data_IF_676931940002
#
_entry.id   IF_676931940002
#
_cell.length_a   1.000
_cell.length_b   1.000
_cell.length_c   1.000
_cell.angle_alpha   90.00
_cell.angle_beta   90.00
_cell.angle_gamma   90.00
#
_symmetry.space_group_name_H-M   'P 1'
#
loop_
_entity.id
_entity.type
_entity.pdbx_description
1 polymer ?
#
# COMPACT_ATOMS: atom_id res chain seq x y z
N UNK A 1 14.75 0.72 8.69
CA UNK A 1 15.69 1.36 7.75
C UNK A 1 15.86 0.87 5.99
N UNK A 2 15.66 -0.47 5.44
CA UNK A 2 15.07 -0.28 4.31
C UNK A 2 14.34 0.35 3.45
N UNK A 3 13.19 0.99 4.04
CA UNK A 3 12.75 2.27 3.40
C UNK A 3 13.68 3.62 3.26
N UNK A 4 14.33 3.30 3.93
CA UNK A 4 15.21 5.31 4.66
C UNK A 4 16.42 4.74 3.32
N UNK A 5 17.07 3.56 3.33
CA UNK A 5 17.95 3.32 2.65
C UNK A 5 17.53 4.01 0.97
N UNK A 6 16.34 3.35 0.89
CA UNK A 6 15.81 2.89 -0.71
C UNK A 6 15.79 4.95 -0.94
N UNK A 7 14.96 5.46 -0.26
CA UNK A 7 15.05 7.00 -0.24
C UNK A 7 16.00 7.54 -0.22
N UNK A 8 16.47 7.44 0.36
CA UNK A 8 18.40 8.42 -0.22
C UNK A 8 18.70 7.82 -1.09
N UNK A 9 18.70 6.54 -1.64
CA UNK A 9 19.04 6.01 -2.69
C UNK A 9 19.12 6.79 -4.09
N UNK A 10 17.62 7.25 -4.14
CA UNK A 10 16.74 7.97 -5.05
C UNK A 10 17.17 9.40 -5.29
N UNK A 11 16.99 9.50 -3.58
CA UNK A 11 17.31 11.52 -3.68
C UNK A 11 18.64 11.56 -4.55
N UNK A 12 19.64 10.70 -4.06
CA UNK A 12 20.90 11.05 -4.16
C UNK A 12 21.07 10.57 -6.01
N UNK A 13 20.58 9.72 -6.57
CA UNK A 13 20.02 9.70 -8.30
C UNK A 13 19.86 10.84 -8.39
N UNK A 14 18.44 11.29 -8.36
CA UNK A 14 17.99 13.17 -8.62
C UNK A 14 18.68 13.73 -8.75
N UNK A 15 19.50 13.86 -7.60
CA UNK A 15 20.44 15.06 -7.66
C UNK A 15 21.81 14.89 -8.17
N UNK A 16 22.69 13.96 -8.41
CA UNK A 16 23.33 13.28 -9.87
C UNK A 16 22.47 13.47 -10.85
N UNK A 17 21.89 13.38 -11.20
CA UNK A 17 21.42 13.62 -12.49
C UNK A 17 20.91 15.11 -12.41
N UNK A 18 20.47 15.59 -11.29
CA UNK A 18 20.24 17.56 -11.46
C UNK A 18 21.02 18.44 -12.07
N UNK A 19 22.33 17.59 -11.02
CA UNK A 19 23.58 18.14 -11.25
C UNK A 19 24.65 18.20 -12.64
N UNK A 20 23.94 16.95 -13.60
CA UNK A 20 24.81 16.10 -14.80
C UNK A 20 23.54 17.26 -15.89
N UNK A 21 22.24 17.30 -15.81
CA UNK A 21 21.75 18.44 -16.29
C UNK A 21 22.28 19.72 -16.22
N UNK A 22 22.00 20.18 -14.68
CA UNK A 22 22.12 21.59 -14.32
C UNK A 22 23.28 22.07 -14.82
N UNK A 23 24.93 21.04 -14.76
CA UNK A 23 26.27 21.75 -14.11
C UNK A 23 26.29 22.61 -12.95
N UNK A 24 25.47 22.53 -12.00
CA UNK A 24 25.38 23.53 -11.15
C UNK A 24 25.09 22.87 -9.80
N UNK A 25 26.01 22.74 -8.98
CA UNK A 25 26.24 21.80 -7.46
C UNK A 25 24.88 22.68 -6.41
N UNK A 26 24.46 23.73 -6.81
CA UNK A 26 23.43 24.54 -5.78
C UNK A 26 22.01 23.75 -6.34
N UNK A 27 22.13 23.53 -7.35
CA UNK A 27 20.71 23.26 -8.56
C UNK A 27 20.45 21.85 -7.95
N UNK A 28 21.75 20.81 -7.99
CA UNK A 28 21.80 19.37 -7.49
C UNK A 28 21.27 19.48 -6.02
N UNK A 29 22.06 20.09 -5.27
CA UNK A 29 22.16 20.33 -4.14
C UNK A 29 20.75 20.23 -3.54
N UNK A 30 19.99 21.54 -4.05
CA UNK A 30 18.62 21.57 -3.66
C UNK A 30 17.65 20.71 -4.03
N UNK A 31 17.66 19.70 -5.27
CA UNK A 31 16.85 18.83 -6.03
C UNK A 31 17.31 17.18 -5.04
N UNK A 32 18.34 16.95 -4.63
CA UNK A 32 18.39 15.88 -3.84
C UNK A 32 17.98 16.21 -2.52
N UNK A 33 17.84 17.38 -1.74
CA UNK A 33 17.39 17.79 -0.39
C UNK A 33 15.59 17.65 -0.23
N UNK A 34 15.45 18.22 -1.41
CA UNK A 34 13.71 18.06 -1.64
C UNK A 34 13.19 17.13 -1.90
N UNK A 35 14.22 16.13 -2.68
CA UNK A 35 13.36 14.81 -2.88
C UNK A 35 13.48 14.06 -1.80
N UNK A 36 14.87 13.80 -1.44
CA UNK A 36 15.10 13.00 0.23
C UNK A 36 14.07 13.40 1.63
N UNK A 37 13.30 15.34 1.35
CA UNK A 37 12.36 15.20 2.54
C UNK A 37 11.43 14.86 1.86
N UNK A 38 10.75 14.56 0.61
CA UNK A 38 9.52 14.14 0.31
C UNK A 38 9.38 12.87 0.49
N UNK A 39 10.17 12.14 0.22
CA UNK A 39 10.49 10.61 -0.01
C UNK A 39 10.27 10.15 2.15
N UNK A 40 10.70 10.74 2.55
CA UNK A 40 11.29 10.49 4.15
C UNK A 40 9.75 11.14 4.94
N UNK A 41 9.12 11.95 5.00
CA UNK A 41 8.01 12.56 5.32
C UNK A 41 6.80 11.52 4.39
N UNK A 42 6.37 11.90 3.10
CA UNK A 42 5.88 11.32 2.55
C UNK A 42 5.03 10.36 2.11
N UNK A 43 6.22 9.73 1.43
CA UNK A 43 6.14 8.52 0.68
C UNK A 43 6.04 7.21 1.57
N UNK A 44 6.89 7.54 2.40
CA UNK A 44 7.05 6.20 3.65
C UNK A 44 6.18 5.83 4.16
N UNK A 45 5.51 7.30 4.59
CA UNK A 45 4.14 7.08 5.71
C UNK A 45 3.10 6.55 4.40
N UNK A 46 2.95 7.02 3.37
CA UNK A 46 1.88 6.58 2.06
C UNK A 46 1.92 5.01 2.04
N UNK A 47 3.02 4.55 1.71
CA UNK A 47 3.83 2.89 1.56
C UNK A 47 3.32 1.93 2.49
N UNK A 48 4.04 2.43 3.76
CA UNK A 48 3.52 2.31 4.94
C UNK A 48 2.19 1.59 5.36
N UNK A 49 2.01 2.79 5.60
CA UNK A 49 -0.07 2.45 5.69
C UNK A 49 -0.52 1.63 4.41
N UNK A 50 -0.41 1.65 3.43
CA UNK A 50 -0.52 1.00 2.51
C UNK A 50 -0.81 -0.59 2.32
N UNK A 51 0.50 -0.74 2.96
CA UNK A 51 0.96 -2.44 3.20
C UNK A 51 0.63 -2.62 4.23
N UNK A 52 0.38 -2.16 5.53
CA UNK A 52 -0.31 -2.98 6.80
C UNK A 52 -1.69 -2.67 6.41
N UNK A 53 -2.54 -1.98 5.72
CA UNK A 53 -4.05 -1.77 5.18
C UNK A 53 -4.02 -3.09 4.40
N UNK A 54 -2.95 -3.59 4.16
CA UNK A 54 -3.16 -4.86 2.57
C UNK A 54 -2.91 -5.74 3.29
N UNK A 55 -2.13 -6.25 4.14
CA UNK A 55 -1.58 -7.14 5.15
C UNK A 55 -3.18 -7.68 6.26
N UNK A 56 -3.16 -6.67 6.83
CA UNK A 56 -4.50 -7.02 7.25
C UNK A 56 -5.55 -7.35 6.38
N UNK A 57 -5.82 -6.44 5.00
CA UNK A 57 -7.25 -6.86 4.61
C UNK A 57 -7.05 -8.71 4.62
N UNK A 58 -5.66 -8.80 4.04
CA UNK A 58 -5.47 -10.56 3.53
C UNK A 58 -6.23 -11.27 4.66
N UNK A 59 -5.20 -11.11 5.95
CA UNK A 59 -5.21 -11.51 7.09
C UNK A 59 -6.96 -11.83 7.62
N UNK A 60 -7.65 -10.60 7.65
CA UNK A 60 -9.40 -10.47 7.95
C UNK A 60 -9.77 -11.25 6.54
N UNK A 61 -9.86 -11.74 5.65
CA UNK A 61 -10.09 -12.79 4.42
C UNK A 61 -9.82 -14.00 4.95
N UNK A 62 -8.64 -14.38 5.46
CA UNK A 62 -8.04 -15.60 5.69
C UNK A 62 -8.51 -15.91 6.94
N UNK A 63 -8.63 -15.57 7.96
CA UNK A 63 -9.09 -15.71 9.61
C UNK A 63 -10.90 -16.02 9.00
N UNK A 64 -12.02 -15.09 8.10
CA UNK A 64 -13.15 -15.79 7.67
C UNK A 64 -13.14 -16.78 7.32
N UNK A 65 -12.43 -16.64 6.31
CA UNK A 65 -13.19 -17.98 5.12
C UNK A 65 -12.64 -19.25 6.28
N UNK A 66 -11.46 -19.13 6.98
CA UNK A 66 -10.99 -20.56 7.80
C UNK A 66 -11.60 -20.75 9.08
N UNK A 67 -12.60 -19.82 9.82
CA UNK A 67 -13.48 -19.81 10.60
C UNK A 67 -14.62 -20.49 9.97
N UNK A 68 -15.58 -19.90 8.62
CA UNK A 68 -16.57 -20.14 8.06
C UNK A 68 -16.36 -21.67 7.72
N UNK A 69 -15.14 -22.14 7.16
CA UNK A 69 -14.94 -23.91 6.80
C UNK A 69 -14.89 -24.75 8.25
N UNK A 70 -13.98 -23.91 9.25
CA UNK A 70 -14.02 -25.17 10.33
C UNK A 70 -14.81 -24.81 10.93
N UNK A 71 -16.15 -23.68 11.16
CA UNK A 71 -17.67 -24.04 11.81
C UNK A 71 -18.25 -24.88 11.04
N UNK A 72 -18.31 -24.77 9.84
CA UNK A 72 -19.36 -25.95 9.34
C UNK A 72 -18.83 -27.44 9.33
N UNK A 73 -17.26 -27.75 9.44
CA UNK A 73 -17.05 -28.87 9.82
C UNK A 73 -17.21 -29.77 11.74
N UNK A 74 -16.66 -28.89 12.38
CA UNK A 74 -16.46 -29.14 13.60
C UNK A 74 -17.83 -28.56 14.59
N UNK A 75 -18.86 -27.51 13.83
CA UNK A 75 -19.57 -27.13 15.19
C UNK A 75 -19.44 -26.17 16.05
N UNK A 76 -18.19 -26.02 16.47
CA UNK A 76 -17.69 -25.45 17.64
C UNK A 76 -16.83 -24.19 17.87
N UNK A 77 -16.96 -23.24 18.22
CA UNK A 77 -16.81 -21.48 18.31
C UNK A 77 -14.80 -21.52 18.30
N UNK A 78 -15.09 -22.24 19.57
CA UNK A 78 -13.45 -23.02 19.68
C UNK A 78 -12.44 -23.42 18.80
N UNK A 79 -13.40 -24.56 18.25
CA UNK A 79 -12.17 -24.92 17.25
C UNK A 79 -11.83 -23.91 16.00
N UNK A 80 -12.98 -23.91 15.50
CA UNK A 80 -13.26 -22.61 14.49
C UNK A 80 -11.79 -21.67 14.67
N UNK A 81 -12.22 -20.67 15.93
CA UNK A 81 -11.36 -19.62 16.06
C UNK A 81 -9.90 -20.40 16.10
N UNK A 82 -9.68 -21.17 17.17
CA UNK A 82 -8.38 -21.89 16.47
C UNK A 82 -7.56 -22.00 15.48
N UNK A 83 -8.59 -23.24 14.67
CA UNK A 83 -8.20 -23.32 13.35
C UNK A 83 -7.76 -22.24 12.35
N UNK A 84 -8.30 -20.76 12.52
CA UNK A 84 -8.61 -19.67 11.73
C UNK A 84 -7.58 -18.74 12.42
N UNK A 85 -7.00 -19.35 13.82
CA UNK A 85 -5.47 -18.20 13.97
C UNK A 85 -4.03 -19.10 14.12
N UNK A 86 -4.13 -20.59 13.49
CA UNK A 86 -2.84 -21.19 13.10
C UNK A 86 -1.77 -20.32 12.64
N UNK A 87 -2.32 -20.07 11.66
CA UNK A 87 -1.52 -19.19 10.68
C UNK A 87 -1.17 -17.55 10.69
N UNK A 88 -1.28 -16.79 12.03
CA UNK A 88 -1.75 -15.99 12.00
C UNK A 88 -0.13 -15.33 12.54
N UNK A 89 0.45 -14.51 11.98
CA UNK A 89 2.30 -13.85 11.99
C UNK A 89 1.89 -12.24 12.34
N UNK A 90 3.00 -11.80 12.77
CA UNK A 90 3.47 -10.28 13.00
C UNK A 90 2.47 -9.88 14.05
N UNK A 91 1.87 -8.53 13.55
CA UNK A 91 0.64 -7.92 14.18
C UNK A 91 -0.43 -8.67 14.84
N UNK A 92 -0.95 -9.24 14.09
CA UNK A 92 -2.39 -10.04 14.36
C UNK A 92 -2.12 -11.26 15.39
N UNK A 93 -1.22 -12.18 15.37
CA UNK A 93 -0.53 -12.80 16.21
C UNK A 93 -0.11 -11.93 17.57
N UNK A 94 0.14 -10.71 17.59
CA UNK A 94 0.43 -9.93 18.63
C UNK A 94 -1.18 -9.88 19.51
N UNK A 95 -1.68 -9.04 18.36
CA UNK A 95 -3.24 -8.82 18.64
C UNK A 95 -3.97 -10.34 19.35
N UNK A 96 -3.55 -11.37 19.15
CA UNK A 96 -4.26 -12.47 19.54
C UNK A 96 -4.14 -12.91 20.84
N UNK A 97 -2.51 -12.05 21.22
CA UNK A 97 -2.07 -13.02 22.76
C UNK A 97 -2.58 -11.85 23.51
N UNK A 98 -2.88 -10.58 23.33
CA UNK A 98 -3.78 -9.27 24.20
C UNK A 98 -5.45 -9.97 24.79
N UNK A 99 -5.38 -10.89 23.86
CA UNK A 99 -7.27 -10.87 23.97
C UNK A 99 -7.00 -12.38 24.52
N UNK A 100 -5.88 -13.23 24.74
CA UNK A 100 -6.26 -14.64 24.99
C UNK A 100 -7.18 -15.07 26.52
N UNK A 101 -7.10 -14.09 27.18
CA UNK A 101 -7.77 -13.57 28.45
C UNK A 101 -9.63 -13.90 28.75
N UNK A 102 -9.42 -13.65 27.39
CA UNK A 102 -11.37 -13.22 26.61
C UNK A 102 -11.80 -14.45 26.61
N UNK A 103 -13.39 -14.58 26.44
CA UNK A 103 -14.55 -15.66 26.11
C UNK A 103 -14.15 -15.76 24.55
N UNK A 104 -14.34 -16.57 24.03
CA UNK A 104 -13.89 -17.06 22.66
C UNK A 104 -14.80 -15.83 21.63
N UNK A 105 -16.24 -15.57 22.18
CA UNK A 105 -16.93 -14.98 21.51
C UNK A 105 -16.51 -13.36 21.21
N UNK A 106 -16.54 -12.95 22.72
CA UNK A 106 -15.59 -11.58 23.13
C UNK A 106 -14.18 -11.47 22.21
N UNK A 107 -13.61 -12.90 21.95
CA UNK A 107 -12.42 -12.07 21.30
C UNK A 107 -12.28 -11.92 19.45
N UNK A 108 -13.81 -12.78 19.21
CA UNK A 108 -14.16 -12.43 17.68
C UNK A 108 -14.53 -11.08 17.68
N UNK A 109 -15.49 -10.35 18.60
CA UNK A 109 -15.79 -9.06 18.41
C UNK A 109 -15.02 -8.24 19.00
N UNK A 110 -13.67 -8.68 19.94
CA UNK A 110 -12.68 -7.43 19.86
C UNK A 110 -11.68 -7.38 18.62
N UNK A 111 -12.26 -8.48 17.81
CA UNK A 111 -10.85 -8.33 16.20
C UNK A 111 -11.68 -7.19 15.66
N UNK A 112 -13.09 -6.92 15.75
CA UNK A 112 -12.99 -5.45 14.94
C UNK A 112 -12.43 -4.36 15.02
N UNK A 113 -11.73 -4.79 16.05
CA UNK A 113 -10.66 -3.34 16.37
C UNK A 113 -9.54 -3.44 15.57
N UNK A 114 -8.76 -4.60 15.31
CA UNK A 114 -7.98 -4.83 14.63
C UNK A 114 -8.48 -4.73 12.68
N UNK A 115 -9.71 -5.55 12.28
CA UNK A 115 -10.02 -5.75 10.97
C UNK A 115 -11.49 -4.62 10.87
N UNK A 116 -10.97 -3.85 10.49
CA UNK A 116 -11.94 -2.50 9.95
C UNK A 116 -12.21 -2.36 8.92
N UNK A 117 -13.05 -3.54 8.47
CA UNK A 117 -13.26 -3.95 6.98
C UNK A 117 -15.20 -4.51 7.09
N UNK A 118 -15.55 -4.22 6.25
CA UNK A 118 -17.14 -4.12 6.19
C UNK A 118 -17.18 -5.77 5.75
N UNK A 119 -16.45 -6.24 5.34
CA UNK A 119 -16.48 -8.30 5.15
C UNK A 119 -16.34 -8.38 6.43
N UNK A 120 -16.11 -7.60 7.43
CA UNK A 120 -15.59 -8.65 9.21
C UNK A 120 -16.97 -8.02 9.87
N UNK A 121 -18.20 -7.00 9.41
CA UNK A 121 -19.14 -7.19 10.45
C UNK A 121 -20.03 -7.68 9.68
N UNK A 122 -20.00 -7.75 8.78
CA UNK A 122 -20.93 -8.59 7.75
C UNK A 122 -20.94 -10.26 8.43
N UNK A 123 -19.96 -10.59 8.44
CA UNK A 123 -19.27 -11.93 9.32
C UNK A 123 -19.54 -11.92 10.84
N UNK A 124 -19.57 -11.04 11.66
CA UNK A 124 -20.08 -11.18 13.08
C UNK A 124 -21.71 -11.15 12.76
N UNK A 125 -22.32 -10.64 11.52
CA UNK A 125 -23.60 -10.16 12.09
C UNK A 125 -24.05 -11.58 11.31
N UNK A 126 -23.42 -12.46 10.23
CA UNK A 126 -23.63 -13.83 10.60
C UNK A 126 -23.73 -14.84 11.51
N UNK A 127 -22.45 -14.37 11.98
CA UNK A 127 -22.25 -15.46 13.30
C UNK A 127 -23.25 -14.84 14.19
N UNK A 128 -23.86 -13.94 14.98
CA UNK A 128 -24.97 -13.74 15.51
C UNK A 128 -26.35 -14.55 15.12
N UNK A 129 -26.31 -14.00 13.57
CA UNK A 129 -27.74 -14.63 13.45
C UNK A 129 -27.86 -16.68 13.78
N UNK A 130 -26.58 -16.79 13.54
CA UNK A 130 -26.14 -18.51 13.37
C UNK A 130 -26.44 -18.84 14.78
N UNK A 131 -26.32 -18.49 15.74
CA UNK A 131 -26.02 -18.45 17.35
C UNK A 131 -27.33 -18.23 17.70
N UNK A 132 -28.52 -17.52 17.01
CA UNK A 132 -29.63 -16.81 17.70
C UNK A 132 -30.78 -18.35 16.77
N UNK A 133 -29.99 -18.70 15.59
CA UNK A 133 -31.69 -19.39 14.74
C UNK A 133 -31.07 -20.99 14.45
N UNK A 134 -29.50 -20.79 14.44
CA UNK A 134 -28.91 -22.05 14.63
C UNK A 134 -29.16 -22.68 12.85
N UNK A 135 -29.06 -23.67 12.38
CA UNK A 135 -28.64 -24.09 11.09
C UNK A 135 -27.53 -24.35 10.22
N UNK A 136 -27.38 -24.06 9.20
CA UNK A 136 -26.07 -24.22 8.63
C UNK A 136 -25.41 -23.07 7.96
N UNK A 137 -24.39 -22.74 8.83
CA UNK A 137 -23.57 -21.44 9.13
C UNK A 137 -22.73 -21.19 6.93
N UNK A 138 -22.79 -22.55 6.60
CA UNK A 138 -22.06 -21.99 5.46
C UNK A 138 -23.12 -21.48 4.48
N UNK A 139 -24.46 -21.95 3.94
CA UNK A 139 -25.64 -21.71 3.52
C UNK A 139 -25.74 -19.94 4.21
N UNK A 140 -25.53 -19.67 5.25
CA UNK A 140 -26.20 -18.49 5.77
C UNK A 140 -24.94 -17.03 5.39
N UNK A 141 -23.39 -17.75 5.06
CA UNK A 141 -21.88 -17.14 4.53
C UNK A 141 -21.65 -17.29 3.32
N UNK A 142 -22.93 -17.45 2.38
CA UNK A 142 -22.19 -17.82 0.62
C UNK A 142 -22.31 -16.37 0.54
N UNK A 143 -23.49 -15.72 0.37
CA UNK A 143 -22.94 -14.50 -0.04
C UNK A 143 -22.08 -13.41 0.09
N UNK A 144 -21.10 -13.77 1.43
CA UNK A 144 -19.81 -13.26 2.07
C UNK A 144 -18.95 -13.97 1.68
N UNK A 145 -19.24 -15.04 1.27
CA UNK A 145 -17.72 -16.00 0.58
C UNK A 145 -17.80 -15.40 -0.90
N UNK A 146 -18.85 -15.53 -1.39
CA UNK A 146 -19.08 -14.83 -2.94
C UNK A 146 -18.43 -13.35 -3.07
N UNK A 147 -19.08 -12.55 -1.98
CA UNK A 147 -17.96 -11.33 -2.37
C UNK A 147 -16.46 -10.55 -1.63
N UNK A 148 -16.21 -11.91 -0.92
CA UNK A 148 -14.51 -12.11 0.08
C UNK A 148 -14.20 -12.42 -1.64
N UNK A 149 -14.36 -13.54 -2.37
CA UNK A 149 -13.67 -14.02 -3.51
C UNK A 149 -13.37 -12.95 -4.68
N UNK A 150 -14.61 -12.07 -4.78
CA UNK A 150 -15.17 -11.29 -5.52
C UNK A 150 -13.78 -9.66 -5.53
N UNK A 151 -13.51 -9.39 -4.25
CA UNK A 151 -12.60 -8.88 -3.19
C UNK A 151 -11.04 -8.60 -3.87
N UNK A 152 -11.19 -10.56 -3.55
CA UNK A 152 -9.20 -10.76 -3.65
C UNK A 152 -9.22 -10.79 -5.03
N UNK A 153 -10.13 -11.22 -6.29
CA UNK A 153 -9.84 -11.05 -7.36
C UNK A 153 -9.97 -9.90 -8.10
N UNK A 154 -10.68 -8.65 -7.60
CA UNK A 154 -10.47 -7.31 -7.87
C UNK A 154 -8.94 -6.90 -7.30
N UNK A 155 -8.38 -7.32 -5.85
CA UNK A 155 -7.27 -6.55 -5.57
C UNK A 155 -6.22 -7.49 -6.51
N UNK A 156 -6.06 -8.79 -6.41
CA UNK A 156 -5.59 -9.74 -7.92
C UNK A 156 -4.85 -8.12 -9.16
N UNK A 157 -5.89 -8.15 -9.61
CA UNK A 157 -6.47 -7.56 -11.24
C UNK A 157 -6.10 -5.86 -10.68
N UNK A 158 -6.06 -5.36 -9.81
CA UNK A 158 -5.84 -3.91 -9.35
C UNK A 158 -3.92 -3.79 -9.11
N UNK A 159 -3.93 -5.12 -8.38
CA UNK A 159 -2.78 -4.56 -8.00
C UNK A 159 -1.54 -4.98 -9.42
N UNK A 160 -1.56 -6.45 -10.38
CA UNK A 160 -1.27 -6.18 -12.00
C UNK A 160 -1.33 -5.41 -12.35
N UNK A 161 -2.24 -4.49 -11.95
CA UNK A 161 -2.46 -3.42 -13.11
C UNK A 161 -1.48 -2.20 -12.84
N UNK A 162 -1.82 -2.10 -11.18
CA UNK A 162 -0.63 -1.13 -10.53
C UNK A 162 0.63 -1.29 -11.29
N UNK A 163 1.38 -2.33 -10.65
CA UNK A 163 2.51 -2.94 -11.28
C UNK A 163 2.99 -2.50 -12.49
N UNK A 164 2.12 -2.80 -13.30
CA UNK A 164 2.14 -2.81 -14.76
C UNK A 164 2.18 -0.92 -15.18
N UNK A 165 1.43 -0.39 -14.69
CA UNK A 165 1.22 1.07 -14.86
C UNK A 165 2.50 1.72 -14.26
N UNK A 166 2.83 1.26 -13.27
CA UNK A 166 4.18 1.66 -12.42
C UNK A 166 5.68 1.58 -13.62
N UNK A 167 5.20 -0.03 -13.62
CA UNK A 167 7.03 -0.15 -14.77
C UNK A 167 6.41 1.05 -16.41
N UNK A 168 5.23 1.12 -16.65
CA UNK A 168 5.10 2.03 -17.82
C UNK A 168 5.23 3.64 -17.69
N UNK A 169 5.52 4.07 -16.15
CA UNK A 169 5.60 5.63 -15.87
C UNK A 169 6.93 5.57 -15.88
N UNK A 170 7.96 4.53 -15.01
CA UNK A 170 9.16 4.32 -14.78
C UNK A 170 10.22 4.21 -16.30
N UNK A 171 9.42 3.87 -17.18
CA UNK A 171 10.01 3.62 -18.65
C UNK A 171 9.93 5.40 -19.05
N UNK A 172 8.89 5.58 -19.11
CA UNK A 172 8.53 6.86 -19.37
C UNK A 172 9.78 8.07 -19.22
N UNK A 173 9.54 8.37 -17.44
CA UNK A 173 10.70 8.94 -17.58
C UNK A 173 12.01 8.81 -17.64
N UNK A 174 12.41 7.16 -17.49
CA UNK A 174 13.79 7.52 -18.05
C UNK A 174 14.04 7.85 -19.50
N UNK A 175 13.34 7.54 -20.56
CA UNK A 175 13.52 8.23 -21.68
C UNK A 175 13.42 9.64 -21.73
N UNK A 176 12.83 10.06 -20.73
CA UNK A 176 12.75 11.64 -20.59
C UNK A 176 14.17 12.45 -20.08
N UNK A 177 14.51 11.46 -19.23
CA UNK A 177 15.72 11.90 -18.53
C UNK A 177 16.71 11.11 -19.54
N UNK A 178 16.88 10.39 -20.07
CA UNK A 178 17.66 9.94 -21.39
C UNK A 178 17.65 10.96 -22.55
N UNK A 179 17.04 11.50 -23.06
CA UNK A 179 16.87 12.86 -23.63
C UNK A 179 17.99 13.51 -23.64
N UNK A 180 17.83 13.89 -22.00
CA UNK A 180 18.91 15.74 -21.55
C UNK A 180 19.88 15.03 -21.25
N UNK A 181 19.99 13.83 -20.67
CA UNK A 181 21.58 13.43 -20.71
C UNK A 181 22.18 13.26 -22.00
N UNK A 182 21.65 12.83 -23.46
CA UNK A 182 21.71 12.53 -24.81
C UNK A 182 22.20 14.00 -25.04
N UNK A 183 21.43 15.14 -25.21
CA UNK A 183 21.64 16.04 -25.48
C UNK A 183 23.13 16.71 -24.78
N UNK A 184 22.90 16.35 -23.55
CA UNK A 184 24.25 17.19 -22.89
C UNK A 184 25.41 16.51 -23.11
N UNK A 185 25.51 15.42 -23.41
CA UNK A 185 26.80 14.72 -23.86
C UNK A 185 26.80 14.79 -25.36
N UNK A 186 25.92 14.73 -26.42
CA UNK A 186 25.63 14.78 -27.54
C UNK A 186 25.69 16.18 -28.29
N UNK A 187 25.61 17.04 -27.67
CA UNK A 187 25.31 18.33 -28.00
C UNK A 187 26.82 19.46 -27.09
N UNK A 188 27.61 18.25 -26.41
CA UNK A 188 28.54 19.17 -25.46
C UNK A 188 28.85 20.68 -25.76
N UNK A 189 29.57 20.49 -26.67
CA UNK A 189 30.25 22.26 -27.60
C UNK A 189 28.83 23.29 -27.36
N UNK A 190 27.61 23.09 -27.13
CA UNK A 190 26.50 23.94 -27.66
C UNK A 190 26.11 24.08 -26.49
N UNK A 191 25.60 23.04 -25.59
CA UNK A 191 25.58 23.00 -24.55
C UNK A 191 26.44 23.71 -23.35
N UNK A 192 27.52 23.67 -23.69
CA UNK A 192 28.55 24.06 -22.73
C UNK A 192 28.32 25.84 -23.15
N UNK A 193 28.10 26.05 -23.75
CA UNK A 193 27.59 27.70 -24.12
C UNK A 193 26.05 28.27 -23.78
N UNK A 194 25.12 27.60 -23.49
CA UNK A 194 24.24 27.56 -22.98
C UNK A 194 23.97 27.16 -21.31
N UNK A 195 24.96 26.77 -21.25
CA UNK A 195 25.17 26.68 -19.24
C UNK A 195 25.18 27.96 -18.23
N UNK A 196 25.37 28.88 -18.93
CA UNK A 196 25.70 29.94 -17.88
C UNK A 196 24.18 31.07 -18.25
N UNK A 197 23.70 30.22 -19.11
CA UNK A 197 21.98 31.00 -19.34
C UNK A 197 21.08 30.59 -18.02
N UNK A 198 20.59 31.53 -17.21
CA UNK A 198 19.59 31.27 -16.53
C UNK A 198 18.12 30.26 -17.15
N UNK A 199 17.92 30.71 -18.26
CA UNK A 199 16.79 29.75 -19.01
C UNK A 199 17.42 27.97 -18.64
N UNK A 200 18.61 27.27 -18.82
CA UNK A 200 18.82 25.94 -18.72
C UNK A 200 18.88 25.84 -17.34
N UNK A 201 18.82 26.57 -15.92
CA UNK A 201 18.99 26.44 -14.79
C UNK A 201 17.28 26.23 -14.47
N UNK A 202 16.25 27.27 -15.35
CA UNK A 202 14.73 27.34 -14.67
C UNK A 202 14.16 26.32 -15.33
N UNK A 203 14.63 25.46 -16.52
CA UNK A 203 14.24 24.53 -17.39
C UNK A 203 14.52 23.10 -16.82
N UNK A 204 15.66 23.34 -16.44
CA UNK A 204 15.68 21.74 -15.14
C UNK A 204 15.34 22.03 -13.95
N UNK A 205 15.56 23.11 -13.55
CA UNK A 205 14.55 23.01 -12.52
C UNK A 205 12.65 22.66 -12.49
N UNK A 206 12.57 23.42 -13.31
CA UNK A 206 10.73 22.77 -13.86
C UNK A 206 11.26 21.37 -14.05
N UNK A 207 11.75 20.70 -14.90
CA UNK A 207 11.70 19.00 -15.44
C UNK A 207 11.70 18.36 -14.08
N UNK A 208 12.91 18.53 -12.71
CA UNK A 208 12.27 17.84 -11.84
C UNK A 208 11.70 18.44 -11.03
N UNK A 209 10.91 19.43 -10.95
CA UNK A 209 9.56 20.10 -9.94
C UNK A 209 8.53 18.71 -10.66
N UNK A 210 8.21 19.28 -12.23
CA UNK A 210 7.25 17.93 -12.86
C UNK A 210 7.57 16.77 -12.67
N UNK A 211 8.75 16.26 -12.33
CA UNK A 211 9.10 14.49 -12.37
C UNK A 211 8.14 14.62 -10.88
N UNK A 212 9.11 15.54 -9.22
CA UNK A 212 8.66 15.01 -8.27
C UNK A 212 7.04 15.34 -8.01
N UNK A 213 6.48 16.37 -8.75
CA UNK A 213 4.42 15.75 -8.79
C UNK A 213 4.56 14.85 -9.29
N UNK A 214 4.67 14.05 -10.76
CA UNK A 214 4.37 13.45 -11.11
C UNK A 214 4.56 11.76 -10.24
N UNK A 215 5.49 11.89 -9.71
CA UNK A 215 6.16 10.96 -8.52
C UNK A 215 4.86 10.88 -7.59
N UNK A 216 4.34 12.31 -6.83
CA UNK A 216 3.45 12.42 -5.90
C UNK A 216 2.46 12.06 -6.66
N UNK A 217 2.02 12.41 -7.67
CA UNK A 217 0.47 11.45 -8.33
C UNK A 217 0.58 10.04 -8.40
N UNK A 218 1.73 9.51 -8.58
CA UNK A 218 1.91 8.26 -8.82
C UNK A 218 1.75 7.26 -8.00
N UNK A 219 2.69 8.03 -6.79
CA UNK A 219 2.44 7.38 -5.17
C UNK A 219 0.85 7.43 -5.21
N UNK A 220 -0.12 8.63 -4.80
CA UNK A 220 -1.49 9.19 -4.22
C UNK A 220 -2.27 7.92 -4.85
N UNK A 221 -1.97 7.58 -6.26
CA UNK A 221 -2.64 6.90 -7.46
C UNK A 221 -2.57 5.85 -7.01
N UNK A 222 -1.54 4.82 -7.10
CA UNK A 222 -1.34 3.69 -6.76
C UNK A 222 -1.07 2.86 -5.88
N UNK A 223 -0.98 3.52 -4.54
CA UNK A 223 -1.38 3.40 -2.97
C UNK A 223 -2.70 3.59 -2.48
N UNK A 224 -4.26 4.13 -3.16
CA UNK A 224 -5.27 3.79 -3.02
C UNK A 224 -5.55 2.08 -3.02
N UNK A 225 -6.23 1.53 -2.07
CA UNK A 225 -6.95 0.25 -2.11
C UNK A 225 -8.07 0.73 -2.53
N UNK A 226 -8.63 -0.70 -2.98
CA UNK A 226 -9.95 -0.69 -3.31
C UNK A 226 -10.85 -1.31 -1.98
N UNK A 227 -9.83 -1.76 -1.24
CA UNK A 227 -10.90 -2.04 -0.33
C UNK A 227 -10.99 -0.90 0.95
N UNK A 228 -12.70 -0.43 1.11
CA UNK A 228 -13.48 0.73 2.10
C UNK A 228 -13.02 0.33 3.41
N UNK A 229 -12.13 0.84 4.14
CA UNK A 229 -12.40 0.55 6.03
C UNK A 229 -13.41 2.04 5.95
N UNK A 230 -14.35 0.53 6.57
CA UNK A 230 -15.61 0.95 7.60
C UNK A 230 -15.59 1.82 8.27
N UNK A 231 -16.59 2.96 8.14
CA UNK A 231 -16.43 4.05 9.25
C UNK A 231 -17.28 4.13 10.51
N UNK A 232 -18.07 2.68 10.82
CA UNK A 232 -18.63 2.10 11.70
C UNK A 232 -18.33 2.10 13.43
N UNK A 233 -17.21 3.39 13.61
CA UNK A 233 -16.96 3.24 14.77
C UNK A 233 -17.50 4.40 15.66
N UNK A 234 -18.83 4.76 15.61
CA UNK A 234 -19.45 5.37 16.41
C UNK A 234 -20.45 4.53 17.35
N UNK A 235 -20.49 3.03 16.98
CA UNK A 235 -22.31 2.73 17.69
C UNK A 235 -21.66 1.11 18.16
N UNK A 236 -20.93 1.10 19.09
CA UNK A 236 -21.46 -0.10 20.48
C UNK A 236 -21.07 0.55 21.47
#
# INVERSE_FOLDING_TARGET
MKILLISFLISLICGALGYVSSGNYYVAMAICLIYFLYFFFHAKKKVYQSNTTYKCAGECRQFVNNFLLSMSIRGSLAEAFENATINADGQFKNELEFIEHLAIRERIDYLNKYFRFDIYYMFLNILTLYEDQGGDILTMAETLLQEINRIEETMIVVRSLSIRRTMEFLILWFITLGIVIFVRFGLSSFYSRMLNGLIVILMTSLLFTLLLVSIHLAINKFTRLPIEESSHHETI
#
